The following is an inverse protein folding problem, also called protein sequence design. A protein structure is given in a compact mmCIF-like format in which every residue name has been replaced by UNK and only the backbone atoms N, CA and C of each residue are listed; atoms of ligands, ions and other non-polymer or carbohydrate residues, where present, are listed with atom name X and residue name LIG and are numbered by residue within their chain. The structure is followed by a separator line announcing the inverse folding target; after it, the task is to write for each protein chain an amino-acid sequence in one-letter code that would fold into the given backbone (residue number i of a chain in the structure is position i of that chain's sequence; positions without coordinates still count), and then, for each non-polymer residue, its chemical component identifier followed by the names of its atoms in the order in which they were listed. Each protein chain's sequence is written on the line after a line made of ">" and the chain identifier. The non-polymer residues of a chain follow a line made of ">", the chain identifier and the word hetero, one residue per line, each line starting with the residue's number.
data_IF_026811027903
#
_entry.id   IF_026811027903
#
_cell.length_a   1.000
_cell.length_b   1.000
_cell.length_c   1.000
_cell.angle_alpha   90.00
_cell.angle_beta   90.00
_cell.angle_gamma   90.00
#
_symmetry.space_group_name_H-M   'P 1'
#
loop_
_entity.id
_entity.type
_entity.pdbx_description
1 polymer ?
#
# COMPACT_ATOMS: atom_id res chain seq x y z
N UNK A 1 18.26 -10.80 -26.91
CA UNK A 1 17.32 -11.25 -26.33
C UNK A 1 17.31 -10.84 -24.44
N UNK A 2 16.86 -9.36 -24.41
CA UNK A 2 17.10 -8.57 -23.02
C UNK A 2 16.17 -9.07 -22.17
N UNK A 3 16.57 -10.13 -20.83
CA UNK A 3 15.23 -10.30 -19.93
C UNK A 3 14.73 -8.79 -19.57
N UNK A 4 13.65 -9.46 -20.03
CA UNK A 4 12.81 -7.78 -18.57
C UNK A 4 13.18 -7.85 -17.25
N UNK A 5 14.08 -7.08 -16.69
CA UNK A 5 14.11 -7.24 -15.47
C UNK A 5 12.84 -6.95 -14.26
N UNK A 6 12.31 -7.31 -14.04
CA UNK A 6 10.90 -7.84 -13.45
C UNK A 6 11.23 -6.54 -11.96
N UNK A 7 10.47 -5.85 -12.29
CA UNK A 7 11.09 -4.57 -11.28
C UNK A 7 10.85 -5.10 -9.83
N UNK A 8 11.62 -5.55 -9.02
CA UNK A 8 10.88 -6.10 -7.76
C UNK A 8 10.70 -4.84 -6.90
N UNK A 9 9.61 -4.81 -5.91
CA UNK A 9 9.24 -3.23 -5.51
C UNK A 9 9.80 -3.64 -4.00
N UNK A 10 11.08 -2.92 -3.89
CA UNK A 10 12.14 -3.28 -2.47
C UNK A 10 11.23 -2.92 -1.21
N UNK A 11 10.51 -3.63 -1.05
CA UNK A 11 10.16 -3.10 0.72
C UNK A 11 10.24 -4.43 1.40
N UNK A 12 11.80 -4.44 2.06
CA UNK A 12 11.90 -6.16 2.57
C UNK A 12 12.95 -5.76 3.71
N UNK A 13 11.92 -6.04 4.90
CA UNK A 13 12.58 -6.74 6.02
C UNK A 13 11.85 -7.95 6.22
N UNK A 14 10.61 -8.58 5.85
CA UNK A 14 9.85 -8.87 6.30
C UNK A 14 9.05 -9.69 4.71
N UNK A 15 8.72 -11.21 5.42
CA UNK A 15 7.33 -11.95 4.29
C UNK A 15 6.74 -11.41 4.13
N UNK A 16 6.00 -10.89 2.57
CA UNK A 16 4.84 -10.33 2.31
C UNK A 16 3.56 -12.02 2.62
N UNK A 17 2.37 -11.69 3.24
CA UNK A 17 1.94 -12.59 3.08
C UNK A 17 0.53 -12.31 1.84
N UNK A 18 0.25 -11.09 1.88
CA UNK A 18 -0.85 -10.54 1.25
C UNK A 18 -0.79 -9.59 0.05
N UNK A 19 -1.28 -9.34 -0.97
CA UNK A 19 -1.49 -7.99 -1.82
C UNK A 19 -2.39 -7.69 -2.10
N UNK A 20 -3.42 -6.62 -2.32
CA UNK A 20 -4.23 -5.85 -2.57
C UNK A 20 -4.40 -4.63 -3.61
N UNK A 21 -5.29 -4.25 -4.77
CA UNK A 21 -5.15 -3.47 -5.57
C UNK A 21 -6.69 -2.65 -5.64
N UNK A 22 -6.75 -1.44 -5.59
CA UNK A 22 -7.55 -0.93 -5.55
C UNK A 22 -8.74 -1.03 -6.61
N UNK A 23 -9.88 -0.47 -6.71
CA UNK A 23 -10.95 -0.97 -7.11
C UNK A 23 -10.63 0.10 -8.81
N UNK A 24 -9.75 0.63 -8.94
CA UNK A 24 -9.34 2.02 -9.97
C UNK A 24 -8.07 1.48 -10.39
N UNK A 25 -7.25 0.23 -9.81
CA UNK A 25 -6.36 -0.02 -10.40
C UNK A 25 -5.24 1.22 -10.36
N UNK A 26 -5.06 1.85 -9.38
CA UNK A 26 -3.86 2.64 -9.04
C UNK A 26 -3.23 2.36 -8.42
N UNK A 27 -3.37 1.89 -7.00
CA UNK A 27 -2.64 1.64 -5.72
C UNK A 27 -2.26 -0.12 -5.48
N UNK A 28 -1.52 -0.09 -5.28
CA UNK A 28 -1.47 -1.62 -4.07
C UNK A 28 -0.72 -1.53 -3.11
N UNK A 29 -1.58 -2.53 -2.09
CA UNK A 29 -1.07 -2.59 -1.09
C UNK A 29 -0.45 -3.88 -0.65
N UNK A 30 -0.03 -3.76 0.87
CA UNK A 30 1.41 -5.18 0.35
C UNK A 30 1.07 -5.36 2.52
N UNK A 31 0.94 -6.51 2.86
CA UNK A 31 0.65 -6.88 4.09
C UNK A 31 2.20 -7.69 4.32
N UNK A 32 2.68 -7.56 5.82
CA UNK A 32 3.93 -8.01 5.75
C UNK A 32 4.02 -8.51 7.31
N UNK A 33 5.06 -9.95 7.50
CA UNK A 33 5.41 -10.19 9.07
C UNK A 33 6.49 -8.81 9.91
N UNK A 34 6.69 -7.83 8.81
CA UNK A 34 7.43 -6.45 9.68
C UNK A 34 6.80 -5.58 10.63
N UNK A 35 5.63 -6.13 10.43
CA UNK A 35 5.35 -5.37 11.19
C UNK A 35 4.27 -3.61 10.58
N UNK A 36 4.36 -3.94 9.50
CA UNK A 36 4.04 -2.66 8.08
C UNK A 36 2.69 -3.30 7.30
N UNK A 37 2.04 -2.24 6.70
CA UNK A 37 1.05 -2.45 5.66
C UNK A 37 2.05 -1.61 4.64
N UNK A 38 2.07 -1.61 3.37
CA UNK A 38 3.16 -0.69 2.55
C UNK A 38 1.72 -0.15 1.19
N UNK A 39 1.98 0.59 0.92
CA UNK A 39 0.69 1.77 -0.15
C UNK A 39 1.78 2.22 -0.97
N UNK A 40 1.62 1.85 -2.04
CA UNK A 40 2.20 2.28 -3.75
C UNK A 40 1.14 2.63 -4.61
N UNK A 41 2.05 3.67 -5.40
CA UNK A 41 1.03 4.56 -6.16
C UNK A 41 1.89 3.12 -7.99
N UNK A 42 0.72 2.50 -8.40
CA UNK A 42 0.91 1.91 -9.54
C UNK A 42 1.69 2.62 -10.96
N UNK A 43 1.72 3.96 -11.16
CA UNK A 43 1.99 4.84 -12.46
C UNK A 43 3.31 5.18 -12.20
N UNK A 44 3.94 4.98 -10.70
CA UNK A 44 5.60 5.30 -11.10
C UNK A 44 6.36 4.56 -9.63
N UNK A 45 5.23 3.42 -9.21
CA UNK A 45 5.56 3.12 -8.15
C UNK A 45 6.26 3.74 -6.53
N UNK A 46 5.64 4.38 -6.82
CA UNK A 46 6.31 5.37 -5.70
C UNK A 46 5.43 5.00 -4.42
N UNK A 47 6.12 4.84 -3.36
CA UNK A 47 5.50 4.28 -1.65
C UNK A 47 5.51 5.01 -1.37
N UNK A 48 4.09 5.81 -1.34
CA UNK A 48 2.91 6.63 -0.66
C UNK A 48 2.49 6.74 0.74
N UNK A 49 2.44 5.67 1.11
CA UNK A 49 2.11 5.56 2.51
C UNK A 49 2.57 4.07 3.43
N UNK A 50 3.30 3.97 4.08
CA UNK A 50 3.87 3.13 4.91
C UNK A 50 2.69 3.20 6.59
N UNK A 51 2.31 2.20 6.66
CA UNK A 51 1.02 1.92 8.07
C UNK A 51 1.75 0.88 9.01
N UNK A 52 2.15 1.76 10.41
CA UNK A 52 2.84 0.58 11.32
C UNK A 52 1.56 -0.46 11.91
N UNK A 53 1.97 -1.57 11.86
CA UNK A 53 0.82 -2.34 13.24
C UNK A 53 1.53 -2.60 14.12
N UNK A 54 0.75 -3.31 15.46
CA UNK A 54 0.91 -3.71 16.27
C UNK A 54 1.88 -4.93 15.82
N UNK A 55 1.51 -5.79 15.66
CA UNK A 55 2.43 -6.91 15.23
C UNK A 55 1.98 -7.59 13.56
N UNK A 56 2.58 -8.88 13.57
CA UNK A 56 2.31 -9.33 11.99
C UNK A 56 0.84 -9.23 11.32
N UNK A 57 1.19 -8.73 9.84
CA UNK A 57 -0.45 -8.49 9.26
C UNK A 57 -0.66 -9.33 8.34
N UNK A 58 -1.39 -10.41 8.13
CA UNK A 58 -1.71 -11.60 7.33
C UNK A 58 -2.66 -10.97 5.70
N UNK A 59 -3.60 -9.71 6.44
CA UNK A 59 -4.32 -9.62 5.48
C UNK A 59 -4.50 -8.04 5.39
N UNK A 60 -4.97 -7.35 4.24
CA UNK A 60 -5.31 -6.00 3.73
C UNK A 60 -6.05 -6.20 2.49
N UNK A 61 -6.70 -5.24 2.35
CA UNK A 61 -7.58 -5.23 1.60
C UNK A 61 -8.22 -3.43 1.59
N UNK A 62 -8.76 -3.16 -0.08
CA UNK A 62 -9.31 -1.86 0.23
C UNK A 62 -10.68 -1.80 0.06
N UNK A 63 -11.47 -0.25 0.80
CA UNK A 63 -12.89 -0.15 0.70
C UNK A 63 -12.94 -0.07 -0.89
N UNK A 64 -14.15 -0.25 -1.30
CA UNK A 64 -14.95 -0.28 -2.35
C UNK A 64 -14.84 1.30 -2.89
N UNK A 65 -14.64 2.47 -2.44
CA UNK A 65 -14.56 3.36 -2.75
C UNK A 65 -13.27 3.84 -3.20
N UNK A 66 -12.30 3.58 -2.53
CA UNK A 66 -10.75 3.47 -2.83
C UNK A 66 -10.31 4.07 -1.57
N UNK A 67 -11.44 4.53 -0.67
CA UNK A 67 -10.33 6.02 0.47
C UNK A 67 -9.93 5.17 1.28
N UNK A 68 -10.08 3.96 1.97
CA UNK A 68 -9.50 3.18 3.58
C UNK A 68 -8.80 2.11 2.98
N UNK A 69 -8.29 1.47 3.70
CA UNK A 69 -7.25 0.10 4.03
C UNK A 69 -7.73 -0.51 5.30
N UNK A 70 -8.56 -1.79 5.07
CA UNK A 70 -8.45 -2.54 6.26
C UNK A 70 -7.31 -3.60 6.05
N UNK A 71 -7.40 -4.13 7.28
CA UNK A 71 -5.67 -4.84 7.86
C UNK A 71 -6.22 -5.61 9.18
N UNK A 72 -5.84 -6.94 9.13
CA UNK A 72 -5.81 -7.93 10.30
C UNK A 72 -4.44 -8.45 10.04
N UNK A 73 -4.27 -8.87 11.57
CA UNK A 73 -2.98 -9.37 11.93
C UNK A 73 -3.55 -10.72 13.03
N UNK A 74 -2.01 -10.86 13.88
CA UNK A 74 -2.01 -11.64 15.22
C UNK A 74 -2.19 -10.87 16.17
N UNK A 75 -2.47 -9.50 16.30
CA UNK A 75 -3.17 -8.70 17.59
C UNK A 75 -4.11 -8.57 17.47
N UNK A 76 -5.22 -9.43 17.06
CA UNK A 76 -6.45 -10.15 17.00
C UNK A 76 -7.41 -8.71 16.55
N UNK A 77 -7.29 -7.35 15.87
CA UNK A 77 -7.70 -6.45 15.86
C UNK A 77 -8.08 -6.10 14.28
N UNK A 78 -8.88 -5.78 13.99
CA UNK A 78 -9.00 -4.64 12.00
C UNK A 78 -9.10 -3.64 12.45
N UNK A 79 -7.67 -3.65 11.92
CA UNK A 79 -7.91 -1.65 11.40
C UNK A 79 -7.99 -1.01 10.60
N UNK A 80 -8.39 -0.07 10.34
CA UNK A 80 -8.73 0.90 9.19
C UNK A 80 -7.76 2.27 9.16
N UNK A 81 -7.71 2.55 7.84
CA UNK A 81 -6.51 3.57 7.55
C UNK A 81 -6.99 3.83 6.03
N UNK A 82 -6.99 5.68 6.62
CA UNK A 82 -7.40 6.46 5.29
C UNK A 82 -6.29 6.37 4.41
N UNK A 83 -6.23 6.60 2.88
CA UNK A 83 -5.52 6.34 2.28
C UNK A 83 -5.07 8.00 2.02
N UNK A 84 -4.03 8.60 1.89
CA UNK A 84 -4.01 9.98 1.62
C UNK A 84 -3.86 10.10 -0.06
N UNK A 85 -5.23 11.21 -0.25
CA UNK A 85 -5.48 11.51 -1.25
C UNK A 85 -4.04 12.35 -1.89
N UNK A 86 -3.63 12.46 -3.01
CA UNK A 86 -2.57 13.30 -3.34
C UNK A 86 -3.21 14.32 -4.30
N UNK A 87 -3.78 15.47 -3.25
CA UNK A 87 -3.91 17.02 -3.58
C UNK A 87 -3.22 17.19 -4.50
N UNK A 88 -2.65 17.20 -5.87
CA UNK A 88 -1.86 17.65 -6.80
C UNK A 88 -2.56 19.18 -6.73
N UNK A 89 -1.74 20.02 -6.23
CA UNK A 89 -1.38 21.20 -6.16
C UNK A 89 -0.69 21.72 -7.64
N UNK A 90 -1.43 21.45 -9.12
CA UNK A 90 -1.34 22.30 -10.00
C UNK A 90 -1.81 23.97 -10.15
N UNK A 91 -2.27 23.84 -8.82
CA UNK A 91 -2.46 25.61 -8.24
C UNK A 91 -1.10 26.30 -7.71
N UNK A 92 -0.42 25.44 -7.63
CA UNK A 92 1.15 26.16 -7.12
C UNK A 92 1.89 26.32 -8.44
N UNK A 93 1.90 26.31 -9.39
CA UNK A 93 2.27 27.10 -10.68
C UNK A 93 1.52 27.77 -11.03
N UNK A 94 0.33 28.59 -10.13
CA UNK A 94 0.23 30.18 -11.06
C UNK A 94 0.83 30.94 -10.01
N UNK A 95 1.77 31.59 -9.98
CA UNK A 95 2.26 32.78 -10.02
C UNK A 95 3.53 33.33 -10.04
#
# INVERSE_FOLDING_TARGET
>A
MLADPGFHWYGRSGCIFTLAVNSTGTLVACASDDNHVRLWWLSDQQLTAVFKTTDKVYCVTFSADGKHIFNGGDDKKISERTIPQHDYLEDALKE
#
